data_IF_564957695629
#
_entry.id   IF_564957695629
#
_cell.length_a   1.000
_cell.length_b   1.000
_cell.length_c   1.000
_cell.angle_alpha   90.00
_cell.angle_beta   90.00
_cell.angle_gamma   90.00
#
_symmetry.space_group_name_H-M   'P 1'
#
loop_
_entity.id
_entity.type
_entity.pdbx_description
1 polymer ?
#
# COMPACT_ATOMS: atom_id res chain seq x y z
N UNK A 1 -52.80 -15.62 -11.06
CA UNK A 1 -52.80 -14.18 -9.78
C UNK A 1 -51.39 -14.18 -9.70
N UNK A 2 -50.09 -14.78 -9.49
CA UNK A 2 -48.85 -14.34 -9.33
C UNK A 2 -48.34 -13.90 -10.55
N UNK A 3 -48.73 -14.80 -11.73
CA UNK A 3 -47.94 -14.60 -12.79
C UNK A 3 -48.68 -13.06 -13.65
N UNK A 4 -49.64 -13.19 -13.55
CA UNK A 4 -50.67 -12.21 -14.36
C UNK A 4 -50.54 -10.84 -13.68
N UNK A 5 -50.11 -10.59 -11.91
CA UNK A 5 -49.00 -9.31 -11.48
C UNK A 5 -47.81 -9.28 -11.91
N UNK A 6 -47.01 -10.24 -12.62
CA UNK A 6 -45.45 -10.38 -12.90
C UNK A 6 -45.42 -9.57 -14.27
N UNK A 7 -46.26 -10.39 -15.17
CA UNK A 7 -46.71 -9.98 -16.01
C UNK A 7 -47.29 -8.71 -16.37
N UNK A 8 -47.65 -8.04 -15.79
CA UNK A 8 -48.39 -6.70 -16.18
C UNK A 8 -47.30 -5.80 -15.66
N UNK A 9 -46.36 -6.40 -14.68
CA UNK A 9 -44.93 -5.70 -14.31
C UNK A 9 -44.02 -5.66 -14.75
N UNK A 10 -43.80 -6.56 -15.96
CA UNK A 10 -43.00 -6.92 -16.96
C UNK A 10 -43.10 -5.70 -18.31
N UNK A 11 -44.73 -5.74 -18.49
CA UNK A 11 -45.12 -4.95 -19.73
C UNK A 11 -44.41 -3.39 -19.49
N UNK A 12 -44.66 -2.97 -18.35
CA UNK A 12 -44.30 -1.68 -18.05
C UNK A 12 -42.49 -1.48 -17.50
N UNK A 13 -41.49 -2.79 -18.16
CA UNK A 13 -40.25 -2.53 -17.88
C UNK A 13 -39.85 -2.50 -16.74
N UNK A 14 -40.75 -2.48 -15.77
CA UNK A 14 -40.13 -2.68 -14.07
C UNK A 14 -40.20 -4.75 -13.31
N UNK A 15 -39.48 -4.35 -12.43
CA UNK A 15 -39.33 -4.95 -11.17
C UNK A 15 -39.79 -5.28 -10.25
N UNK A 16 -40.14 -5.86 -9.53
CA UNK A 16 -40.53 -6.38 -7.73
C UNK A 16 -39.50 -7.20 -7.28
N UNK A 17 -39.43 -6.61 -5.91
CA UNK A 17 -38.67 -7.58 -4.99
C UNK A 17 -39.58 -8.48 -4.52
N UNK A 18 -39.22 -9.47 -3.96
CA UNK A 18 -39.96 -10.91 -3.68
C UNK A 18 -40.94 -10.09 -2.42
N UNK A 19 -40.56 -9.48 -1.74
CA UNK A 19 -41.50 -8.80 -0.49
C UNK A 19 -42.55 -7.45 -1.02
N UNK A 20 -42.21 -7.17 -1.51
CA UNK A 20 -43.42 -6.31 -2.63
C UNK A 20 -44.21 -6.99 -3.41
N UNK A 21 -43.81 -8.25 -3.62
CA UNK A 21 -44.99 -9.58 -4.50
C UNK A 21 -45.75 -9.68 -3.67
N UNK A 22 -45.65 -10.20 -2.08
CA UNK A 22 -45.92 -10.97 -1.28
C UNK A 22 -46.90 -9.73 -1.14
N UNK A 23 -46.47 -8.65 -0.55
CA UNK A 23 -46.96 -7.40 0.17
C UNK A 23 -48.51 -7.45 -1.12
N UNK A 24 -48.10 -7.30 -2.54
CA UNK A 24 -49.46 -7.36 -3.17
C UNK A 24 -50.54 -8.35 -3.38
N UNK A 25 -49.53 -9.20 -3.46
CA UNK A 25 -50.90 -10.66 -3.15
C UNK A 25 -51.59 -10.71 -1.33
N UNK A 26 -51.02 -9.93 -0.89
CA UNK A 26 -51.54 -9.94 0.80
C UNK A 26 -52.71 -9.12 0.66
N UNK A 27 -52.85 -7.98 -0.83
CA UNK A 27 -54.03 -6.97 -0.89
C UNK A 27 -55.23 -8.06 -1.02
N UNK A 28 -56.51 -7.17 -0.34
CA UNK A 28 -57.86 -7.64 -0.61
C UNK A 28 -58.25 -7.73 -2.35
N UNK A 29 -57.39 -6.79 -3.14
CA UNK A 29 -57.72 -6.52 -4.79
C UNK A 29 -56.43 -7.06 -5.40
N UNK A 30 -55.49 -7.42 -5.74
CA UNK A 30 -54.28 -7.27 -6.02
C UNK A 30 -54.30 -6.69 -6.98
N UNK A 31 -54.77 -7.43 -8.15
CA UNK A 31 -54.87 -6.71 -9.57
C UNK A 31 -54.57 -5.09 -9.30
N UNK A 32 -56.21 -4.70 -9.23
CA UNK A 32 -56.42 -2.97 -8.83
C UNK A 32 -55.33 -2.60 -8.36
N UNK A 33 -54.69 -3.03 -7.18
CA UNK A 33 -53.81 -2.69 -6.40
C UNK A 33 -52.26 -3.04 -6.88
N UNK A 34 -51.88 -3.95 -7.97
CA UNK A 34 -50.83 -3.32 -8.77
C UNK A 34 -51.03 -2.21 -9.95
N UNK A 35 -51.98 -2.46 -10.32
CA UNK A 35 -52.28 -1.59 -11.70
C UNK A 35 -52.29 0.17 -11.01
N UNK A 36 -52.61 0.28 -9.62
CA UNK A 36 -52.70 1.41 -8.85
C UNK A 36 -51.21 1.70 -8.78
N UNK A 37 -50.30 0.72 -8.04
CA UNK A 37 -48.57 1.20 -7.59
C UNK A 37 -47.93 1.06 -9.00
N UNK A 38 -48.53 0.96 -10.13
CA UNK A 38 -47.64 0.37 -11.49
C UNK A 38 -48.19 2.16 -12.43
N UNK A 39 -49.10 2.66 -12.32
CA UNK A 39 -49.68 3.66 -12.52
C UNK A 39 -49.02 5.07 -11.84
N UNK A 40 -48.78 5.00 -10.45
CA UNK A 40 -48.22 5.93 -9.64
C UNK A 40 -46.56 6.35 -9.75
N UNK A 41 -46.22 4.55 -9.99
CA UNK A 41 -44.75 4.75 -10.23
C UNK A 41 -44.47 4.50 -11.83
N UNK A 42 -44.92 4.59 -12.62
CA UNK A 42 -44.45 4.60 -13.56
C UNK A 42 -43.36 5.61 -14.82
N UNK A 43 -43.01 6.37 -14.44
CA UNK A 43 -41.61 7.44 -14.76
C UNK A 43 -40.78 7.01 -14.10
N UNK A 44 -40.75 6.22 -13.49
CA UNK A 44 -39.08 6.41 -12.26
C UNK A 44 -38.76 5.60 -11.84
N UNK A 45 -39.22 4.60 -11.53
CA UNK A 45 -38.82 3.04 -10.91
C UNK A 45 -38.36 2.25 -12.12
N UNK A 46 -37.35 1.32 -12.03
CA UNK A 46 -37.15 0.30 -12.59
C UNK A 46 -37.52 -0.91 -12.16
N UNK A 47 -37.31 -0.77 -10.46
CA UNK A 47 -37.38 -1.81 -9.29
C UNK A 47 -38.77 -1.00 -8.06
N UNK A 48 -39.48 -2.19 -7.66
CA UNK A 48 -40.07 -1.62 -6.67
C UNK A 48 -39.94 -2.81 -5.45
N UNK A 49 -39.56 -1.92 -4.48
CA UNK A 49 -39.39 -2.21 -3.37
C UNK A 49 -40.57 -2.43 -2.31
N UNK A 50 -40.91 -3.47 -1.00
CA UNK A 50 -41.82 -3.46 -0.10
C UNK A 50 -41.82 -1.73 0.34
N UNK A 51 -40.56 -1.00 0.78
CA UNK A 51 -40.61 0.05 1.33
C UNK A 51 -41.19 1.08 -0.04
N UNK A 52 -41.18 1.08 -0.90
CA UNK A 52 -41.58 1.90 -2.08
C UNK A 52 -43.44 1.82 -1.87
N UNK A 53 -43.77 0.20 -1.65
CA UNK A 53 -45.13 0.60 -2.19
C UNK A 53 -45.39 1.28 -0.14
N UNK A 54 -45.11 0.98 0.60
CA UNK A 54 -45.10 1.49 1.88
C UNK A 54 -45.45 3.20 2.09
N UNK A 55 -44.46 3.97 1.39
CA UNK A 55 -44.37 5.13 1.23
C UNK A 55 -45.32 5.95 0.42
N UNK A 56 -45.42 5.21 -0.77
CA UNK A 56 -46.45 5.60 -1.58
C UNK A 56 -48.21 5.30 -0.87
N UNK A 57 -48.39 4.13 0.57
CA UNK A 57 -49.51 4.27 0.82
C UNK A 57 -49.57 5.04 2.14
N UNK A 58 -48.79 5.28 2.74
CA UNK A 58 -48.87 6.43 3.88
C UNK A 58 -48.81 8.00 3.83
N UNK A 59 -48.81 7.96 1.94
CA UNK A 59 -49.36 9.21 1.34
C UNK A 59 -48.05 10.70 1.78
N UNK A 60 -46.78 10.26 2.20
CA UNK A 60 -45.85 10.99 2.95
C UNK A 60 -45.22 11.35 1.34
N UNK A 61 -45.71 13.05 1.14
CA UNK A 61 -45.25 13.56 0.15
C UNK A 61 -44.12 14.19 0.30
N UNK A 62 -43.18 13.22 1.08
CA UNK A 62 -41.46 14.01 1.03
C UNK A 62 -41.33 13.03 -0.47
N UNK A 63 -41.71 13.76 -1.39
CA UNK A 63 -40.61 13.50 -3.27
C UNK A 63 -38.79 13.52 -2.30
N UNK A 64 -38.41 11.92 -1.75
CA UNK A 64 -37.19 12.08 -1.98
C UNK A 64 -36.70 12.36 -3.30
N UNK A 65 -35.77 13.56 -3.75
CA UNK A 65 -35.42 13.34 -4.83
C UNK A 65 -35.29 12.03 -5.92
N UNK A 66 -35.74 12.04 -6.91
CA UNK A 66 -35.57 10.46 -7.62
C UNK A 66 -34.27 10.21 -7.54
N UNK A 67 -34.12 9.15 -6.90
CA UNK A 67 -33.24 8.40 -7.18
C UNK A 67 -32.70 7.94 -8.29
N UNK A 68 -31.48 8.70 -8.80
CA UNK A 68 -31.31 8.33 -10.59
C UNK A 68 -31.18 6.95 -10.42
N UNK A 69 -31.55 6.59 -11.71
CA UNK A 69 -31.44 4.86 -11.80
C UNK A 69 -30.84 4.71 -11.23
N UNK A 70 -29.92 3.21 -10.53
CA UNK A 70 -28.90 2.83 -10.67
C UNK A 70 -28.76 2.38 -12.09
N UNK A 71 -27.99 3.36 -12.70
CA UNK A 71 -27.36 2.82 -13.94
C UNK A 71 -26.43 1.64 -13.74
N UNK A 72 -27.29 0.27 -13.74
CA UNK A 72 -26.07 -0.80 -14.39
C UNK A 72 -25.04 -0.24 -14.66
N UNK A 73 -23.83 0.89 -14.28
CA UNK A 73 -22.64 1.08 -14.30
C UNK A 73 -22.31 0.10 -15.74
N UNK A 74 -22.18 0.51 -16.89
CA UNK A 74 -21.51 -0.63 -17.90
C UNK A 74 -20.26 -1.52 -16.95
N UNK A 75 -20.14 -2.39 -17.11
CA UNK A 75 -19.07 -3.38 -16.35
C UNK A 75 -17.71 -2.37 -16.84
N UNK A 76 -17.29 -1.09 -15.85
CA UNK A 76 -16.16 -0.38 -16.44
C UNK A 76 -14.84 -1.41 -16.57
N UNK A 77 -14.33 -1.32 -17.57
CA UNK A 77 -13.28 -2.03 -18.06
C UNK A 77 -11.89 -2.02 -17.01
N UNK A 78 -12.30 -2.22 -16.19
CA UNK A 78 -11.09 -2.01 -14.53
C UNK A 78 -10.00 -2.16 -15.46
N UNK A 79 -8.96 -0.82 -15.57
CA UNK A 79 -7.64 -0.94 -15.60
C UNK A 79 -6.78 -1.19 -14.45
N UNK A 80 -6.66 -2.18 -14.04
CA UNK A 80 -5.67 -2.96 -13.00
C UNK A 80 -4.81 -3.82 -13.56
N UNK A 81 -3.33 -3.86 -13.78
CA UNK A 81 -2.35 -4.62 -14.06
C UNK A 81 -1.17 -4.53 -12.72
N UNK A 82 -0.61 -5.19 -12.93
CA UNK A 82 1.16 -5.55 -12.39
C UNK A 82 1.99 -4.98 -13.45
N UNK A 83 2.69 -3.43 -13.17
CA UNK A 83 3.73 -3.08 -13.90
C UNK A 83 5.06 -4.22 -14.22
N UNK A 84 5.32 -4.19 -15.02
CA UNK A 84 6.03 -5.06 -15.76
C UNK A 84 7.54 -4.84 -15.09
N UNK A 85 8.29 -6.06 -14.58
CA UNK A 85 9.30 -5.96 -14.16
C UNK A 85 9.24 -4.95 -12.76
N UNK A 86 8.42 -5.26 -12.06
CA UNK A 86 8.31 -4.75 -10.73
C UNK A 86 7.73 -5.85 -9.37
N UNK A 87 7.23 -7.19 -10.12
CA UNK A 87 7.39 -8.12 -8.97
C UNK A 87 8.25 -9.20 -9.15
N UNK A 88 8.39 -9.56 -8.31
CA UNK A 88 9.68 -10.91 -8.19
C UNK A 88 8.90 -12.22 -8.83
N UNK A 89 8.05 -12.07 -8.87
CA UNK A 89 7.42 -13.57 -8.53
C UNK A 89 7.69 -13.92 -9.99
N UNK A 90 8.13 -14.96 -10.35
CA UNK A 90 8.60 -15.96 -11.55
C UNK A 90 9.90 -16.13 -11.88
N UNK A 91 10.87 -14.29 -11.29
CA UNK A 91 12.18 -14.25 -11.83
C UNK A 91 12.93 -14.34 -10.35
N UNK A 92 12.62 -15.19 -9.34
CA UNK A 92 13.21 -15.12 -8.49
C UNK A 92 14.65 -16.53 -8.16
N UNK A 93 15.72 -16.15 -8.64
CA UNK A 93 16.81 -17.18 -9.19
C UNK A 93 18.09 -17.38 -8.16
N UNK A 94 18.23 -16.46 -7.36
CA UNK A 94 19.00 -15.91 -6.02
C UNK A 94 19.22 -17.03 -5.30
N UNK A 95 20.49 -17.49 -5.39
CA UNK A 95 20.98 -18.59 -4.75
C UNK A 95 21.54 -18.34 -2.76
N UNK A 96 21.65 -16.73 -2.72
CA UNK A 96 22.33 -16.35 -1.68
C UNK A 96 23.87 -15.98 -1.76
N UNK A 97 24.92 -16.97 -2.71
CA UNK A 97 26.36 -16.76 -2.84
C UNK A 97 26.69 -15.46 -3.03
N UNK A 98 28.07 -15.46 -2.71
CA UNK A 98 29.09 -13.67 -2.41
C UNK A 98 28.51 -13.15 -3.86
N UNK A 99 28.64 -13.88 -4.71
CA UNK A 99 28.25 -13.07 -6.33
C UNK A 99 26.98 -12.68 -6.14
N UNK A 100 25.94 -13.13 -6.24
CA UNK A 100 24.64 -12.65 -5.79
C UNK A 100 24.81 -11.25 -5.01
N UNK A 101 25.02 -11.22 -3.79
CA UNK A 101 25.25 -9.84 -3.41
C UNK A 101 25.95 -9.21 -4.61
N UNK A 102 27.40 -9.74 -4.50
CA UNK A 102 27.88 -8.32 -5.63
C UNK A 102 26.82 -7.92 -6.74
N UNK A 103 26.32 -8.86 -7.35
CA UNK A 103 25.62 -8.32 -8.58
C UNK A 103 24.36 -7.05 -7.87
N UNK A 104 23.37 -7.95 -6.50
CA UNK A 104 22.87 -7.15 -6.32
C UNK A 104 23.21 -5.36 -5.93
N UNK A 105 24.20 -5.14 -4.94
CA UNK A 105 24.41 -4.11 -4.89
C UNK A 105 25.15 -3.19 -5.89
N UNK A 106 26.02 -4.01 -7.06
CA UNK A 106 25.85 -2.89 -8.23
C UNK A 106 24.88 -2.61 -8.78
N UNK A 107 23.61 -3.20 -8.97
CA UNK A 107 22.75 -2.90 -9.89
C UNK A 107 22.18 -1.95 -9.24
N UNK A 108 22.36 -1.66 -7.45
CA UNK A 108 21.32 -1.28 -6.71
C UNK A 108 22.34 0.57 -6.61
N UNK A 109 23.40 0.22 -6.50
CA UNK A 109 24.44 1.59 -6.86
C UNK A 109 24.19 1.92 -8.27
N UNK A 110 24.29 1.62 -9.35
CA UNK A 110 24.22 1.86 -10.56
C UNK A 110 23.15 2.41 -11.08
N UNK A 111 21.86 1.64 -10.49
CA UNK A 111 20.16 2.30 -10.68
C UNK A 111 20.09 4.11 -9.93
N UNK A 112 20.52 4.23 -8.66
CA UNK A 112 20.34 4.79 -7.93
C UNK A 112 21.63 6.27 -8.56
N UNK A 113 22.80 6.01 -8.79
CA UNK A 113 23.79 6.79 -9.13
C UNK A 113 23.01 7.80 -10.36
N UNK A 114 22.39 6.81 -11.43
CA UNK A 114 21.58 6.93 -12.64
C UNK A 114 20.36 8.16 -12.10
N UNK A 115 19.48 8.16 -10.99
CA UNK A 115 19.00 9.15 -10.69
C UNK A 115 19.51 10.08 -10.30
N UNK A 116 20.61 10.47 -9.48
CA UNK A 116 21.17 11.48 -8.77
C UNK A 116 21.65 12.45 -9.76
N UNK A 117 22.22 11.64 -11.34
CA UNK A 117 22.92 12.10 -12.60
C UNK A 117 22.47 12.88 -13.00
N UNK A 118 20.75 12.42 -13.35
CA UNK A 118 19.69 13.11 -14.11
C UNK A 118 19.54 14.33 -13.11
N UNK A 119 19.63 14.45 -12.15
CA UNK A 119 19.39 15.98 -11.70
C UNK A 119 19.91 16.71 -11.94
N UNK A 120 19.00 17.89 -12.26
CA UNK A 120 19.59 18.81 -12.95
C UNK A 120 20.75 19.96 -11.68
N UNK A 121 20.39 19.77 -10.77
CA UNK A 121 21.50 20.80 -9.46
C UNK A 121 22.53 19.59 -9.24
N UNK A 122 22.94 18.75 -10.14
CA UNK A 122 23.86 18.09 -9.78
C UNK A 122 24.74 18.01 -11.02
N UNK A 123 24.87 17.87 -12.04
CA UNK A 123 25.59 17.50 -12.87
C UNK A 123 26.45 16.40 -12.99
N UNK A 124 27.91 16.38 -13.81
CA UNK A 124 28.50 15.22 -13.49
C UNK A 124 29.94 15.42 -12.87
N UNK A 125 29.07 14.13 -11.87
CA UNK A 125 30.08 13.42 -10.53
C UNK A 125 31.77 12.76 -11.18
N UNK A 126 32.38 12.78 -10.79
CA UNK A 126 33.72 12.38 -10.76
C UNK A 126 33.62 10.54 -10.04
N UNK A 127 34.50 9.96 -10.28
CA UNK A 127 35.08 8.97 -9.78
C UNK A 127 35.91 9.44 -8.75
N UNK A 128 35.50 8.54 -7.31
CA UNK A 128 35.92 9.12 -5.72
C UNK A 128 37.81 9.29 -5.91
N UNK A 129 38.30 8.26 -6.94
CA UNK A 129 39.83 8.02 -6.93
C UNK A 129 40.55 9.31 -8.10
N UNK A 130 39.69 9.84 -8.65
CA UNK A 130 39.74 11.13 -9.30
C UNK A 130 39.70 12.41 -8.76
N UNK A 131 38.79 12.36 -8.08
CA UNK A 131 37.92 13.39 -7.40
C UNK A 131 38.90 13.69 -5.89
N UNK A 132 39.47 12.62 -5.15
CA UNK A 132 40.49 12.78 -3.99
C UNK A 132 41.93 13.78 -4.61
N UNK A 133 42.32 13.56 -5.88
CA UNK A 133 43.09 14.15 -6.57
C UNK A 133 42.82 15.31 -7.24
N UNK A 134 41.94 15.92 -6.98
CA UNK A 134 41.75 17.05 -7.31
C UNK A 134 42.09 18.61 -6.21
N UNK A 135 42.41 19.58 -6.49
CA UNK A 135 42.66 20.68 -5.65
C UNK A 135 41.19 21.98 -6.07
N UNK A 136 40.00 21.45 -6.29
CA UNK A 136 38.81 22.30 -6.56
C UNK A 136 38.02 21.38 -6.23
N UNK A 137 36.79 22.28 -6.19
CA UNK A 137 35.53 21.76 -5.80
C UNK A 137 35.06 20.58 -6.82
N UNK A 138 34.76 19.65 -6.14
CA UNK A 138 33.94 18.38 -7.21
C UNK A 138 33.17 17.77 -6.53
N UNK A 139 32.40 17.10 -7.21
CA UNK A 139 31.22 16.32 -7.17
C UNK A 139 31.86 14.70 -7.41
N UNK A 140 31.16 14.09 -6.20
CA UNK A 140 30.95 12.36 -6.01
C UNK A 140 29.48 11.40 -5.85
N UNK A 141 29.66 10.77 -6.45
CA UNK A 141 28.53 9.79 -5.95
C UNK A 141 29.03 8.51 -5.04
N UNK A 142 28.77 8.32 -3.87
CA UNK A 142 28.59 6.52 -3.39
C UNK A 142 28.07 6.32 -2.63
N UNK A 143 28.28 5.06 -1.85
CA UNK A 143 27.39 4.51 -1.22
C UNK A 143 28.27 4.85 0.29
N UNK A 144 27.10 4.68 1.54
CA UNK A 144 27.59 5.13 2.45
C UNK A 144 27.84 3.38 3.40
N UNK A 145 29.32 2.85 3.67
CA UNK A 145 29.16 1.76 4.38
C UNK A 145 29.58 2.13 5.81
N UNK A 146 29.74 3.19 6.00
CA UNK A 146 29.89 3.73 7.87
C UNK A 146 29.71 4.81 8.11
N UNK A 147 29.15 5.21 9.01
CA UNK A 147 28.40 6.52 9.56
C UNK A 147 29.19 6.63 11.19
N UNK A 148 29.87 7.45 11.20
CA UNK A 148 30.35 7.87 12.74
C UNK A 148 30.24 9.33 13.31
N UNK A 149 30.13 9.73 14.12
CA UNK A 149 30.30 10.99 15.03
C UNK A 149 31.34 10.98 15.72
N UNK A 150 32.12 12.54 15.43
CA UNK A 150 33.60 12.68 15.93
C UNK A 150 32.80 13.42 17.37
N UNK A 151 34.22 13.49 18.25
CA UNK A 151 34.28 13.93 19.65
C UNK A 151 33.72 15.23 19.64
N UNK A 152 34.13 16.09 18.92
CA UNK A 152 33.55 17.41 18.35
C UNK A 152 32.53 17.67 17.63
N UNK A 153 31.47 16.83 17.41
CA UNK A 153 30.47 16.98 16.79
C UNK A 153 30.08 16.88 15.44
N UNK A 154 31.11 16.91 14.71
CA UNK A 154 31.16 16.79 13.16
C UNK A 154 30.68 15.05 12.97
N UNK A 155 29.56 14.81 12.17
CA UNK A 155 29.51 13.28 11.10
C UNK A 155 30.67 13.66 10.10
N UNK A 156 31.07 12.26 10.43
CA UNK A 156 32.06 11.50 8.98
C UNK A 156 31.42 10.09 8.41
N UNK A 157 30.91 10.19 6.87
CA UNK A 157 30.71 9.14 6.36
C UNK A 157 31.71 8.33 5.79
N UNK A 158 32.04 7.12 5.88
CA UNK A 158 32.65 6.64 4.58
C UNK A 158 32.18 5.87 3.48
N UNK A 159 32.60 6.62 2.12
CA UNK A 159 32.06 6.01 1.15
C UNK A 159 32.73 5.12 -0.09
N UNK A 160 31.94 4.48 -0.63
CA UNK A 160 32.59 4.07 -1.44
C UNK A 160 32.09 3.76 -3.01
N UNK A 161 32.89 4.02 -4.00
CA UNK A 161 32.24 3.80 -5.55
C UNK A 161 33.35 2.38 -6.17
N UNK A 162 33.09 2.61 -7.16
CA UNK A 162 33.81 0.98 -8.22
C UNK A 162 35.03 1.54 -8.14
N UNK A 163 35.86 2.61 -8.29
CA UNK A 163 37.12 3.04 -8.26
C UNK A 163 37.81 3.45 -6.98
N UNK A 164 37.16 3.23 -5.64
CA UNK A 164 37.70 3.19 -4.18
C UNK A 164 37.12 3.73 -3.43
N UNK A 165 37.90 4.28 -2.06
CA UNK A 165 36.65 4.76 -0.76
C UNK A 165 37.54 5.92 -0.96
N UNK A 166 36.41 7.11 0.28
CA UNK A 166 36.84 7.63 0.67
C UNK A 166 36.10 8.49 2.28
N UNK A 167 36.46 9.21 2.64
CA UNK A 167 36.10 9.92 3.85
C UNK A 167 35.65 11.18 3.77
N UNK A 168 34.34 11.31 4.24
CA UNK A 168 33.28 12.58 4.05
C UNK A 168 33.58 12.85 5.24
N UNK A 169 33.73 14.10 5.39
CA UNK A 169 33.27 15.19 6.79
C UNK A 169 32.39 15.91 6.35
N UNK A 170 31.49 16.09 7.14
CA UNK A 170 30.24 16.99 6.99
C UNK A 170 30.66 18.04 9.27
N UNK A 171 30.58 19.40 8.88
CA UNK A 171 31.26 20.44 9.86
C UNK A 171 29.84 20.44 10.38
N UNK A 172 30.31 19.89 12.00
CA UNK A 172 29.02 20.28 12.98
C UNK A 172 28.38 22.04 12.71
N UNK A 173 29.24 23.02 11.98
CA UNK A 173 28.68 24.30 11.49
C UNK A 173 27.96 24.19 10.32
N UNK A 174 27.84 23.08 9.37
CA UNK A 174 27.20 22.60 8.42
C UNK A 174 25.68 22.64 8.35
N UNK A 175 24.68 23.22 7.47
CA UNK A 175 23.25 23.05 7.64
C UNK A 175 23.07 21.16 7.63
N UNK A 176 23.83 20.34 6.69
CA UNK A 176 23.80 19.11 6.68
C UNK A 176 23.99 18.33 8.09
N UNK A 177 24.11 18.92 8.84
CA UNK A 177 24.51 18.23 10.12
C UNK A 177 23.42 17.60 10.70
N UNK A 178 21.90 17.73 10.56
CA UNK A 178 20.86 17.53 10.74
C UNK A 178 20.36 16.68 10.25
N UNK A 179 20.84 16.06 9.01
CA UNK A 179 20.54 15.53 8.72
C UNK A 179 20.92 13.85 8.50
N UNK A 180 19.61 12.94 8.38
CA UNK A 180 19.88 11.50 8.42
C UNK A 180 20.52 10.80 7.62
N UNK A 181 21.31 10.03 8.02
CA UNK A 181 22.28 9.07 6.98
C UNK A 181 22.14 8.13 7.97
N UNK A 182 22.05 6.74 7.15
CA UNK A 182 21.52 5.44 7.29
C UNK A 182 22.90 4.68 6.14
N UNK A 183 23.21 3.51 6.49
CA UNK A 183 24.11 2.39 5.94
C UNK A 183 23.33 2.16 4.46
N UNK A 184 24.27 1.58 3.72
CA UNK A 184 23.71 1.26 1.66
C UNK A 184 23.13 2.35 1.50
N UNK A 185 22.98 3.46 1.52
CA UNK A 185 22.12 4.53 1.55
C UNK A 185 23.42 5.25 0.11
N UNK A 186 22.79 5.59 -1.19
CA UNK A 186 23.46 6.17 -2.37
C UNK A 186 23.38 7.75 -2.46
N UNK A 187 24.02 8.64 -1.83
CA UNK A 187 24.65 9.98 -1.71
C UNK A 187 25.66 10.38 -2.96
N UNK A 188 25.18 11.70 -3.46
CA UNK A 188 25.76 12.54 -4.06
C UNK A 188 26.25 13.84 -3.24
N UNK A 189 27.64 14.00 -3.33
CA UNK A 189 28.34 15.17 -2.20
C UNK A 189 28.61 15.90 -3.43
N UNK A 190 28.61 17.18 -2.43
CA UNK A 190 29.57 18.09 -3.35
C UNK A 190 30.45 18.47 -2.86
N UNK A 191 31.47 19.12 -2.96
CA UNK A 191 32.95 19.57 -2.05
C UNK A 191 34.39 19.72 -2.42
N UNK A 192 35.28 18.91 -1.63
CA UNK A 192 36.56 19.14 -1.74
C UNK A 192 37.54 18.31 -0.72
N UNK A 193 38.22 17.67 -2.25
CA UNK A 193 39.49 16.90 -1.08
C UNK A 193 40.19 17.44 -0.68
N UNK A 194 41.24 16.97 0.61
CA UNK A 194 42.02 17.48 1.72
C UNK A 194 43.46 17.55 0.70
N UNK A 195 44.11 18.28 0.83
CA UNK A 195 45.87 17.47 0.55
C UNK A 195 46.13 16.43 1.32
N UNK A 196 45.55 16.04 2.38
CA UNK A 196 46.06 15.24 3.13
C UNK A 196 45.22 13.84 3.30
N UNK A 197 45.68 12.95 3.39
CA UNK A 197 45.09 11.70 3.28
C UNK A 197 43.50 11.81 2.17
N UNK A 198 42.67 10.83 2.47
CA UNK A 198 41.52 10.08 2.08
C UNK A 198 40.19 11.14 2.11
N UNK A 199 40.10 12.52 2.93
CA UNK A 199 39.41 13.21 3.14
C UNK A 199 38.39 14.01 2.43
N UNK A 200 37.05 13.92 2.42
CA UNK A 200 36.68 14.74 1.17
C UNK A 200 35.53 15.88 2.10
N UNK A 201 35.71 17.20 2.25
CA UNK A 201 35.04 18.20 2.81
C UNK A 201 33.16 18.33 1.99
N UNK A 202 32.47 17.96 2.79
CA UNK A 202 31.51 18.52 2.22
C UNK A 202 30.81 19.29 2.16
N UNK A 203 30.29 20.10 0.98
CA UNK A 203 29.62 21.71 1.13
C UNK A 203 28.29 21.44 0.89
N UNK A 204 27.85 20.19 0.31
CA UNK A 204 26.41 19.46 -0.10
C UNK A 204 25.92 18.27 -0.26
N UNK A 205 24.78 17.94 0.10
CA UNK A 205 24.28 16.44 -0.02
C UNK A 205 23.23 16.33 -0.77
N UNK A 206 22.97 15.50 -1.67
CA UNK A 206 22.24 15.47 -2.57
C UNK A 206 21.76 13.92 -2.68
N UNK A 207 20.40 13.69 -2.57
CA UNK A 207 19.89 12.37 -2.87
C UNK A 207 19.06 12.24 -3.93
N UNK A 208 18.65 10.87 -4.77
CA UNK A 208 17.82 10.56 -5.97
C UNK A 208 16.61 11.51 -5.68
N UNK A 209 16.23 11.35 -4.57
CA UNK A 209 14.69 11.99 -4.21
C UNK A 209 13.95 12.40 -5.18
N UNK A 210 12.72 13.00 -4.80
CA UNK A 210 11.16 13.08 -6.05
C UNK A 210 11.55 13.65 -6.69
N UNK A 211 11.14 14.43 -7.94
CA UNK A 211 11.57 15.56 -9.29
C UNK A 211 10.62 16.39 -8.01
N UNK A 212 11.29 17.61 -7.87
CA UNK A 212 10.33 19.00 -7.39
C UNK A 212 9.24 19.62 -8.30
N UNK A 213 8.97 19.41 -9.40
CA UNK A 213 7.49 19.65 -10.39
C UNK A 213 6.53 18.04 -10.22
N UNK A 214 7.22 17.09 -9.40
CA UNK A 214 5.95 16.25 -9.13
C UNK A 214 4.42 16.69 -8.39
N UNK A 215 3.35 16.23 -8.77
CA UNK A 215 2.31 17.10 -8.48
C UNK A 215 1.46 16.00 -8.68
N UNK A 216 0.46 15.94 -8.43
CA UNK A 216 -0.82 14.95 -8.19
C UNK A 216 -1.55 15.52 -9.14
N UNK A 217 -1.98 15.12 -10.63
CA UNK A 217 -2.57 15.60 -11.52
C UNK A 217 -3.41 15.11 -11.95
N UNK A 218 -5.09 15.78 -11.49
CA UNK A 218 -6.30 15.21 -11.07
C UNK A 218 -6.91 14.93 -13.04
N UNK A 219 -8.20 13.65 -12.59
CA UNK A 219 -8.16 12.81 -14.13
C UNK A 219 -9.95 12.82 -13.65
N UNK A 220 -10.24 12.13 -14.86
CA UNK A 220 -11.62 12.46 -15.30
C UNK A 220 -12.30 10.91 -14.61
N UNK A 221 -11.22 9.70 -13.85
CA UNK A 221 -11.37 8.61 -13.33
C UNK A 221 -12.35 8.94 -11.69
N UNK A 222 -13.18 8.23 -12.03
CA UNK A 222 -14.32 8.30 -11.38
C UNK A 222 -13.97 7.21 -9.82
N UNK A 223 -13.27 5.73 -9.72
CA UNK A 223 -13.04 4.60 -8.98
C UNK A 223 -12.17 5.32 -8.43
N UNK A 224 -12.05 4.36 -6.81
CA UNK A 224 -11.73 5.01 -5.69
C UNK A 224 -11.07 3.36 -5.88
N UNK A 225 -9.51 3.27 -4.78
CA UNK A 225 -9.09 2.44 -4.09
C UNK A 225 -9.20 2.61 -2.25
N UNK A 226 -9.51 1.07 -1.96
CA UNK A 226 -9.25 1.55 -0.72
C UNK A 226 -7.58 0.17 -0.39
N UNK A 227 -7.53 0.45 1.19
CA UNK A 227 -6.07 -0.24 1.31
C UNK A 227 -6.58 -1.04 2.90
N UNK A 228 -6.38 -2.30 2.97
CA UNK A 228 -6.57 -3.75 4.20
C UNK A 228 -5.37 -4.03 4.46
N UNK A 229 -4.21 -3.78 5.30
CA UNK A 229 -3.14 -4.43 5.62
C UNK A 229 -3.14 -5.18 6.92
N UNK A 230 -2.24 -5.88 7.28
CA UNK A 230 -2.60 -6.49 8.64
C UNK A 230 -3.31 -6.95 9.09
N UNK A 231 -4.55 -8.06 7.99
CA UNK A 231 -5.56 -8.70 8.35
C UNK A 231 -5.14 -9.90 9.83
N UNK A 232 -4.51 -10.79 10.17
CA UNK A 232 -4.15 -11.54 10.62
C UNK A 232 -5.25 -12.60 11.08
N UNK A 233 -6.00 -13.33 9.74
CA UNK A 233 -6.64 -14.80 10.24
C UNK A 233 -5.91 -15.08 10.79
N UNK A 234 -6.60 -15.63 12.09
CA UNK A 234 -5.91 -17.05 12.63
C UNK A 234 -5.72 -16.65 14.03
N UNK A 235 -5.74 -15.14 14.20
CA UNK A 235 -5.10 -14.38 14.98
C UNK A 235 -6.29 -14.46 16.42
N UNK A 236 -5.92 -14.85 17.46
CA UNK A 236 -6.91 -14.14 19.17
C UNK A 236 -7.56 -13.00 19.11
N UNK A 237 -6.75 -12.30 18.63
CA UNK A 237 -7.29 -10.61 18.50
C UNK A 237 -7.45 -10.02 17.06
N UNK A 238 -7.97 -10.80 16.34
CA UNK A 238 -8.52 -10.37 14.86
C UNK A 238 -9.69 -10.06 15.06
N UNK A 239 -10.18 -9.09 14.55
CA UNK A 239 -11.23 -7.84 14.71
C UNK A 239 -12.46 -8.21 13.71
N UNK A 240 -13.00 -9.92 13.95
CA UNK A 240 -13.88 -10.19 13.32
C UNK A 240 -15.29 -9.43 13.32
N UNK A 241 -15.44 -8.55 14.08
CA UNK A 241 -17.09 -8.01 13.93
C UNK A 241 -16.54 -6.56 13.89
N UNK A 242 -15.37 -6.12 13.53
CA UNK A 242 -15.19 -4.80 12.87
C UNK A 242 -14.95 -5.47 11.14
N UNK A 243 -14.72 -6.67 10.90
CA UNK A 243 -14.03 -6.79 9.86
C UNK A 243 -15.45 -6.82 9.06
N UNK A 244 -16.69 -7.52 9.77
CA UNK A 244 -18.07 -7.86 9.57
C UNK A 244 -19.13 -6.09 9.09
N UNK A 245 -18.41 -5.14 10.18
CA UNK A 245 -19.03 -3.56 9.69
C UNK A 245 -18.61 -3.01 8.37
N UNK A 246 -17.39 -3.22 7.91
CA UNK A 246 -16.66 -2.59 7.10
C UNK A 246 -17.36 -3.39 5.81
N UNK A 247 -17.63 -4.78 5.47
CA UNK A 247 -18.03 -5.57 4.71
C UNK A 247 -19.65 -4.84 4.81
N UNK A 248 -20.14 -4.77 5.66
CA UNK A 248 -21.44 -4.34 5.97
C UNK A 248 -21.64 -2.98 5.11
N UNK A 249 -20.92 -2.19 5.48
CA UNK A 249 -20.82 -1.04 4.70
C UNK A 249 -20.25 -0.94 3.22
N UNK A 250 -18.99 -2.00 3.06
CA UNK A 250 -18.52 -1.70 1.58
C UNK A 250 -20.00 -2.42 0.73
N UNK A 251 -20.97 -3.03 1.26
CA UNK A 251 -22.12 -3.87 0.48
C UNK A 251 -23.36 -2.54 -0.02
N UNK A 252 -23.30 -1.34 1.37
CA UNK A 252 -24.08 -0.48 1.20
C UNK A 252 -23.45 0.89 0.20
N UNK A 253 -22.45 0.68 0.77
CA UNK A 253 -21.52 2.88 -0.13
C UNK A 253 -20.71 2.24 -1.40
N UNK A 254 -19.96 0.68 -1.64
CA UNK A 254 -18.82 1.09 -2.80
C UNK A 254 -19.16 1.54 -3.78
N UNK A 255 -20.94 1.30 -4.41
CA UNK A 255 -21.28 2.00 -5.87
C UNK A 255 -21.08 3.44 -5.78
N UNK A 256 -21.67 3.84 -4.60
CA UNK A 256 -21.72 5.36 -4.32
C UNK A 256 -20.18 5.75 -4.10
N UNK A 257 -19.28 5.38 -3.83
CA UNK A 257 -18.18 5.82 -3.95
C UNK A 257 -16.95 5.44 -4.55
N UNK A 258 -17.34 4.94 -5.97
CA UNK A 258 -17.19 4.25 -6.96
C UNK A 258 -15.87 3.28 -6.41
N UNK A 259 -15.69 2.54 -5.00
CA UNK A 259 -14.84 1.65 -4.76
C UNK A 259 -14.99 0.52 -5.31
N UNK A 260 -13.67 0.48 -6.47
CA UNK A 260 -13.67 -0.68 -7.39
C UNK A 260 -12.41 -1.59 -6.85
N UNK A 261 -11.59 -0.94 -6.29
CA UNK A 261 -10.34 -1.94 -6.12
C UNK A 261 -10.26 -1.84 -4.41
N UNK A 262 -9.44 -3.44 -4.26
CA UNK A 262 -9.28 -3.08 -2.63
C UNK A 262 -7.34 -3.59 -2.76
N UNK A 263 -6.70 -3.27 -2.19
CA UNK A 263 -5.27 -3.59 -1.98
C UNK A 263 -5.01 -4.53 -0.68
N UNK A 264 -4.72 -5.43 -0.34
CA UNK A 264 -3.80 -5.79 1.06
C UNK A 264 -2.48 -5.81 1.07
N UNK A 265 -1.88 -5.21 1.28
CA UNK A 265 -0.02 -4.59 1.56
C UNK A 265 0.54 -5.66 2.50
N UNK A 266 0.03 -6.98 2.71
CA UNK A 266 0.73 -8.12 3.49
C UNK A 266 -0.17 -8.43 4.88
N UNK A 267 0.66 -9.40 5.50
CA UNK A 267 0.00 -10.07 6.69
C UNK A 267 -0.94 -10.31 6.97
N UNK A 268 -1.92 -11.08 5.30
CA UNK A 268 -3.14 -11.69 5.78
C UNK A 268 -3.50 -12.80 6.41
N UNK A 269 -2.84 -13.21 7.22
CA UNK A 269 -2.99 -14.38 7.86
C UNK A 269 -1.65 -14.19 9.13
N UNK A 270 -2.16 -14.46 10.29
CA UNK A 270 -1.30 -14.54 11.52
C UNK A 270 -0.05 -15.28 11.33
N UNK A 271 -0.11 -16.65 10.79
CA UNK A 271 1.11 -17.81 10.75
C UNK A 271 1.15 -18.25 11.30
N UNK A 272 2.24 -19.10 11.81
CA UNK A 272 2.26 -20.10 12.79
C UNK A 272 4.21 -19.73 12.91
N UNK A 273 4.32 -19.90 14.50
CA UNK A 273 5.93 -20.02 14.49
C UNK A 273 6.51 -18.42 14.36
N UNK A 274 6.07 -17.55 14.03
CA UNK A 274 6.80 -16.48 13.83
C UNK A 274 7.70 -16.01 14.70
N UNK A 275 6.94 -16.06 16.34
CA UNK A 275 7.54 -15.48 17.53
C UNK A 275 7.47 -16.78 18.04
N UNK A 276 8.39 -16.47 19.44
CA UNK A 276 8.18 -17.82 20.22
C UNK A 276 7.09 -17.24 21.03
N UNK A 277 6.30 -18.33 21.48
CA UNK A 277 4.88 -18.25 22.26
C UNK A 277 3.58 -17.99 21.47
N UNK A 278 3.68 -17.67 20.01
CA UNK A 278 2.85 -17.10 19.32
C UNK A 278 1.53 -18.04 19.29
N UNK A 279 1.69 -19.51 19.37
CA UNK A 279 0.62 -20.66 19.18
C UNK A 279 -0.39 -20.12 20.79
N UNK A 280 0.18 -20.03 21.54
CA UNK A 280 -0.65 -19.33 22.81
C UNK A 280 -1.45 -18.57 22.49
N UNK A 281 -1.20 -17.08 21.50
CA UNK A 281 -2.49 -16.19 20.93
C UNK A 281 -2.88 -16.80 19.39
N UNK A 282 -2.69 -17.76 19.25
CA UNK A 282 -3.76 -18.42 17.72
C UNK A 282 -4.97 -18.87 18.08
N UNK A 283 -5.83 -18.85 17.25
CA UNK A 283 -7.18 -19.04 17.48
C UNK A 283 -7.30 -20.37 16.60
N UNK A 284 -6.41 -20.39 14.89
CA UNK A 284 -6.05 -21.28 14.43
C UNK A 284 -4.80 -21.58 13.66
N UNK A 285 -4.69 -22.78 14.72
CA UNK A 285 -3.46 -22.94 14.45
C UNK A 285 -2.69 -24.02 13.45
N UNK A 286 -3.50 -23.80 12.21
CA UNK A 286 -3.05 -24.45 11.24
C UNK A 286 -2.93 -23.35 10.30
N UNK A 287 -2.00 -23.45 9.28
CA UNK A 287 -2.00 -22.44 8.48
C UNK A 287 -2.78 -22.31 6.94
N UNK A 288 -3.12 -23.54 6.29
CA UNK A 288 -4.09 -23.77 5.64
C UNK A 288 -5.13 -23.17 6.00
N UNK A 289 -5.97 -23.27 7.18
CA UNK A 289 -7.18 -23.22 7.64
C UNK A 289 -7.13 -21.89 7.64
N UNK A 290 -5.99 -20.98 8.40
CA UNK A 290 -5.91 -19.51 8.53
C UNK A 290 -5.98 -18.70 6.71
N UNK A 291 -5.55 -19.49 5.61
CA UNK A 291 -5.97 -18.88 4.50
C UNK A 291 -7.60 -19.20 3.83
N UNK A 292 -7.95 -20.91 3.88
CA UNK A 292 -9.32 -21.11 4.01
C UNK A 292 -10.28 -20.17 4.35
N UNK A 293 -10.01 -19.25 5.89
CA UNK A 293 -10.75 -18.45 6.39
C UNK A 293 -10.58 -17.31 5.57
N UNK A 294 -9.32 -16.90 5.89
CA UNK A 294 -8.95 -15.17 4.89
C UNK A 294 -9.40 -15.67 3.56
N UNK A 295 -9.93 -16.04 2.41
CA UNK A 295 -11.01 -16.48 1.15
C UNK A 295 -11.66 -16.50 1.68
N UNK A 296 -12.45 -17.42 2.51
CA UNK A 296 -14.28 -17.08 2.55
C UNK A 296 -14.23 -15.33 3.51
N UNK A 297 -13.70 -14.74 4.12
CA UNK A 297 -13.83 -13.33 4.32
C UNK A 297 -13.69 -12.63 2.88
N UNK A 298 -12.45 -12.54 2.22
CA UNK A 298 -12.99 -12.26 0.84
C UNK A 298 -14.03 -12.55 -0.02
N UNK A 299 -14.98 -13.47 -0.35
CA UNK A 299 -15.95 -13.94 -0.57
C UNK A 299 -17.03 -13.26 -0.07
N UNK A 300 -17.23 -12.51 1.32
CA UNK A 300 -18.29 -11.67 1.77
C UNK A 300 -18.23 -10.11 1.16
N UNK A 301 -16.88 -9.70 0.71
CA UNK A 301 -16.53 -8.87 -0.53
C UNK A 301 -17.03 -8.29 -1.28
N UNK A 302 -18.39 -7.38 -2.22
CA UNK A 302 -18.65 -7.23 -2.77
C UNK A 302 -17.90 -7.63 -4.18
N UNK A 303 -18.84 -8.74 -5.52
CA UNK A 303 -18.04 -8.93 -6.36
C UNK A 303 -17.23 -8.35 -7.50
N UNK A 304 -17.57 -7.13 -7.54
CA UNK A 304 -17.54 -6.26 -8.43
C UNK A 304 -15.99 -5.47 -8.00
N UNK A 305 -15.33 -5.74 -6.66
CA UNK A 305 -14.38 -4.96 -6.30
C UNK A 305 -14.01 -5.77 -6.39
N UNK A 306 -12.31 -5.86 -7.64
CA UNK A 306 -11.11 -6.24 -7.85
C UNK A 306 -10.62 -6.10 -6.97
N UNK A 307 -9.82 -7.33 -5.79
CA UNK A 307 -8.96 -7.33 -4.84
C UNK A 307 -7.31 -7.51 -5.21
N UNK A 308 -6.43 -7.38 -5.12
CA UNK A 308 -4.60 -7.44 -4.79
C UNK A 308 -4.33 -7.87 -3.45
N UNK A 309 -3.54 -8.77 -3.57
CA UNK A 309 -3.29 -9.44 -2.91
C UNK A 309 -1.35 -9.52 -2.70
N UNK A 310 -0.59 -9.11 -1.62
CA UNK A 310 0.30 -9.55 -1.24
C UNK A 310 1.04 -9.87 -0.03
N UNK A 311 2.30 -10.71 -0.33
CA UNK A 311 2.66 -11.04 1.10
C UNK A 311 3.00 -9.94 2.05
N UNK A 312 3.13 -10.77 3.45
CA UNK A 312 3.87 -9.72 4.44
C UNK A 312 4.65 -11.03 5.40
N UNK A 313 5.07 -10.79 6.44
CA UNK A 313 6.44 -11.19 6.74
C UNK A 313 5.52 -12.28 7.73
N UNK A 314 4.24 -12.50 8.11
CA UNK A 314 3.76 -13.45 8.80
C UNK A 314 3.16 -14.50 7.83
N UNK A 315 2.82 -14.16 6.53
CA UNK A 315 3.02 -14.89 5.43
C UNK A 315 3.54 -16.19 5.24
N UNK A 316 2.49 -17.12 4.36
CA UNK A 316 3.54 -18.73 4.12
C UNK A 316 4.75 -18.25 3.15
N UNK A 317 5.52 -17.42 3.13
CA UNK A 317 6.44 -17.21 2.04
C UNK A 317 7.43 -16.88 2.65
N UNK A 318 8.86 -16.54 1.97
CA UNK A 318 10.35 -16.26 2.53
C UNK A 318 10.33 -15.32 3.08
N UNK A 319 10.93 -15.15 4.18
CA UNK A 319 11.22 -13.89 5.11
C UNK A 319 11.96 -12.56 4.39
N UNK A 320 12.97 -13.14 3.27
CA UNK A 320 13.86 -12.58 2.72
C UNK A 320 12.96 -11.74 1.47
N UNK A 321 13.27 -9.94 2.03
CA UNK A 321 12.92 -9.27 0.25
C UNK A 321 13.72 -9.02 -0.33
N UNK A 322 13.50 -9.49 -1.47
CA UNK A 322 11.76 -9.08 -2.27
C UNK A 322 10.77 -10.52 -2.37
N UNK A 323 9.42 -10.75 -1.71
CA UNK A 323 9.22 -11.93 -1.42
C UNK A 323 8.23 -12.20 -2.59
N UNK A 324 8.09 -13.54 -3.79
CA UNK A 324 6.92 -13.97 -4.66
C UNK A 324 5.91 -13.93 -3.93
N UNK A 325 4.51 -13.75 -4.70
CA UNK A 325 3.54 -14.20 -4.78
C UNK A 325 3.10 -15.41 -3.80
N UNK A 326 2.17 -15.45 -2.74
CA UNK A 326 1.46 -16.61 -2.10
C UNK A 326 1.22 -18.40 -3.33
N UNK A 327 1.99 -18.85 -2.84
CA UNK A 327 2.09 -20.31 -3.05
C UNK A 327 0.62 -20.61 -3.35
N UNK A 328 0.32 -21.25 -4.93
CA UNK A 328 -1.26 -21.52 -4.67
C UNK A 328 -2.16 -22.33 -4.00
N UNK A 329 -1.04 -23.45 -3.30
CA UNK A 329 -1.27 -24.40 -2.00
C UNK A 329 -2.25 -23.42 -1.12
N UNK A 330 -2.14 -22.65 -1.12
CA UNK A 330 -2.08 -21.45 -0.18
C UNK A 330 -3.89 -21.06 -0.46
N UNK A 331 -3.56 -20.25 -2.14
CA UNK A 331 -4.44 -19.14 -2.64
C UNK A 331 -5.59 -19.65 -3.44
N UNK A 332 -5.60 -21.29 -3.70
CA UNK A 332 -6.67 -22.24 -4.95
C UNK A 332 -7.82 -21.96 -4.30
N UNK A 333 -8.55 -21.27 -3.29
CA UNK A 333 -9.90 -21.40 -2.83
C UNK A 333 -9.89 -19.81 -2.92
N UNK A 334 -9.20 -18.96 -3.68
CA UNK A 334 -9.75 -17.26 -3.94
C UNK A 334 -10.15 -17.57 -4.97
N UNK A 335 -10.83 -16.12 -5.09
CA UNK A 335 -12.11 -16.42 -6.25
C UNK A 335 -11.02 -15.44 -7.61
N UNK A 336 -11.75 -15.60 -8.85
CA UNK A 336 -10.95 -14.84 -9.96
C UNK A 336 -10.74 -13.38 -9.87
N UNK A 337 -11.99 -12.48 -9.19
CA UNK A 337 -11.33 -10.93 -8.81
C UNK A 337 -10.43 -10.88 -7.93
N UNK A 338 -9.47 -12.19 -6.96
CA UNK A 338 -8.41 -11.60 -6.68
C UNK A 338 -7.23 -12.04 -7.30
N UNK A 339 -6.02 -11.13 -7.40
CA UNK A 339 -4.91 -11.14 -7.99
C UNK A 339 -3.89 -11.09 -7.35
N UNK A 340 -2.98 -11.94 -7.22
CA UNK A 340 -1.38 -12.37 -6.31
C UNK A 340 -0.39 -12.08 -6.70
N UNK A 341 0.44 -10.92 -5.91
CA UNK A 341 1.77 -10.17 -6.36
C UNK A 341 2.78 -10.94 -5.00
N UNK A 342 3.80 -9.84 -5.60
CA UNK A 342 4.87 -10.56 -5.08
C UNK A 342 4.95 -9.36 -4.29
N UNK A 343 6.04 -9.44 -2.75
CA UNK A 343 6.28 -7.77 -2.37
C UNK A 343 7.48 -7.36 -2.27
N UNK A 344 8.25 -6.25 -2.56
CA UNK A 344 7.23 -4.96 -3.17
C UNK A 344 6.26 -5.10 -4.49
N UNK A 345 5.74 -4.31 -5.05
CA UNK A 345 5.37 -4.29 -6.56
C UNK A 345 4.51 -2.93 -6.81
N UNK A 346 4.79 -2.38 -8.07
CA UNK A 346 4.15 -1.40 -8.31
C UNK A 346 2.86 -2.01 -9.54
N UNK A 347 1.92 -1.42 -9.27
CA UNK A 347 0.30 -1.62 -9.58
C UNK A 347 -0.15 -0.43 -10.56
N UNK A 348 -0.60 -0.35 -11.81
CA UNK A 348 -1.33 0.19 -12.42
C UNK A 348 -3.02 0.03 -12.31
N UNK A 349 -3.26 1.09 -11.34
CA UNK A 349 -5.01 1.55 -11.37
C UNK A 349 -5.43 2.60 -11.94
N UNK A 350 -6.21 2.28 -12.70
CA UNK A 350 -6.68 3.96 -13.53
C UNK A 350 -5.48 4.62 -14.06
N UNK A 351 -4.77 4.02 -14.45
CA UNK A 351 -3.51 5.02 -14.63
C UNK A 351 -2.75 5.34 -13.62
N UNK A 352 -3.32 4.98 -12.63
CA UNK A 352 -2.27 5.63 -11.37
C UNK A 352 -1.26 4.72 -10.91
N UNK A 353 0.19 4.78 -10.68
CA UNK A 353 1.37 4.13 -10.16
C UNK A 353 0.69 4.19 -8.50
N UNK A 354 0.63 2.76 -8.11
CA UNK A 354 0.53 2.35 -7.11
C UNK A 354 1.36 1.73 -6.52
N UNK A 355 2.50 2.28 -6.02
CA UNK A 355 3.51 1.04 -5.30
C UNK A 355 2.99 0.68 -3.67
N UNK A 356 3.02 -0.77 -3.90
CA UNK A 356 2.55 -1.91 -2.65
C UNK A 356 3.90 -2.04 -1.63
N UNK A 357 4.03 -2.13 -0.73
CA UNK A 357 5.09 -2.69 0.27
C UNK A 357 4.28 -2.67 1.58
N UNK A 358 4.76 -4.01 1.95
CA UNK A 358 4.20 -4.67 3.16
C UNK A 358 5.11 -3.50 4.26
N UNK A 359 6.47 -3.51 3.98
CA UNK A 359 6.72 -2.51 5.18
C UNK A 359 7.90 -2.83 6.65
N UNK A 360 8.01 -4.16 6.19
CA UNK A 360 9.59 -4.99 6.87
C UNK A 360 10.22 -3.79 7.69
N UNK A 361 11.15 -2.93 6.53
CA UNK A 361 12.08 -2.24 6.65
C UNK A 361 11.73 -0.76 7.90
N UNK A 362 10.44 -0.84 8.06
CA UNK A 362 10.15 0.43 8.96
C UNK A 362 10.64 -0.41 10.36
N UNK A 363 10.69 -0.79 10.65
CA UNK A 363 11.70 -1.59 11.78
C UNK A 363 13.40 -1.20 11.55
N UNK A 364 13.59 -1.38 10.74
CA UNK A 364 15.29 -1.26 10.32
C UNK A 364 15.51 0.78 10.58
N UNK A 365 14.58 1.56 10.04
CA UNK A 365 14.38 2.59 10.30
C UNK A 365 14.32 3.24 11.87
N UNK A 366 13.59 2.69 12.23
CA UNK A 366 13.25 2.75 13.78
C UNK A 366 14.41 2.87 14.57
N UNK A 367 14.97 1.35 14.35
CA UNK A 367 16.08 1.14 15.08
C UNK A 367 17.66 2.03 14.68
N UNK A 368 17.53 2.35 13.47
CA UNK A 368 18.90 3.03 13.23
C UNK A 368 19.46 4.60 13.13
N UNK A 369 17.49 5.27 13.44
CA UNK A 369 17.30 7.13 12.89
C UNK A 369 16.39 7.19 14.28
N UNK A 370 17.54 7.89 15.38
CA UNK A 370 16.80 8.12 16.58
C UNK A 370 15.58 9.14 16.52
N UNK A 371 15.16 9.99 15.20
CA UNK A 371 13.99 10.76 15.23
C UNK A 371 12.99 10.27 14.83
N UNK A 372 13.14 8.79 14.02
CA UNK A 372 11.71 8.34 13.27
C UNK A 372 11.42 7.10 14.61
N UNK A 373 9.90 6.97 14.67
CA UNK A 373 9.42 6.46 15.62
C UNK A 373 8.10 5.29 14.57
N UNK A 374 7.99 4.41 14.88
CA UNK A 374 6.44 3.38 15.17
C UNK A 374 5.24 4.26 15.30
N UNK A 375 5.50 5.27 15.80
CA UNK A 375 4.17 6.76 16.22
C UNK A 375 4.06 6.89 14.57
N UNK A 376 4.59 7.45 13.92
CA UNK A 376 4.55 8.01 12.41
C UNK A 376 5.46 7.79 11.40
N UNK A 377 4.85 6.57 10.79
CA UNK A 377 5.26 5.78 10.04
C UNK A 377 5.46 6.29 8.42
N UNK A 378 4.40 7.50 8.29
CA UNK A 378 4.52 8.15 6.81
C UNK A 378 5.81 8.69 6.99
N UNK A 379 6.33 9.61 7.66
CA UNK A 379 7.84 10.46 8.00
C UNK A 379 8.79 8.82 7.66
N UNK A 380 8.70 8.01 8.15
CA UNK A 380 9.62 7.25 7.24
C UNK A 380 9.47 6.70 6.10
N UNK A 381 8.78 6.56 5.64
CA UNK A 381 7.97 6.55 4.24
C UNK A 381 8.50 7.54 3.46
N UNK A 382 8.24 8.47 3.91
CA UNK A 382 9.02 10.26 3.10
C UNK A 382 10.41 9.85 2.85
N UNK A 383 10.97 9.16 4.25
CA UNK A 383 12.99 8.85 3.80
C UNK A 383 12.96 7.78 2.76
N UNK A 384 12.23 6.99 2.82
CA UNK A 384 12.44 5.63 1.65
C UNK A 384 12.07 6.43 0.58
N UNK A 385 11.22 7.29 0.11
CA UNK A 385 11.04 7.94 -1.40
C UNK A 385 12.19 9.22 -1.32
N UNK A 386 13.25 9.89 -0.51
CA UNK A 386 14.23 10.89 -0.38
C UNK A 386 15.47 9.82 -1.02
N UNK A 387 15.41 8.97 -0.79
CA UNK A 387 16.22 7.58 -0.98
C UNK A 387 16.04 6.50 -2.25
N UNK A 388 15.07 6.97 -2.69
CA UNK A 388 14.56 6.02 -3.71
C UNK A 388 14.97 4.47 -3.13
N UNK A 389 14.95 4.59 -2.41
CA UNK A 389 15.22 2.70 -1.58
C UNK A 389 14.20 2.61 -0.45
N UNK A 390 13.57 1.53 -0.38
CA UNK A 390 12.19 1.25 0.72
C UNK A 390 13.03 0.40 1.72
N UNK A 391 13.99 -0.28 1.47
CA UNK A 391 15.08 -1.22 2.66
C UNK A 391 16.51 -1.16 2.57
N UNK A 392 17.18 0.25 2.67
CA UNK A 392 18.69 0.61 1.86
C UNK A 392 19.60 -0.32 3.41
N UNK A 393 19.26 -0.51 4.46
CA UNK A 393 20.33 -1.05 5.42
C UNK A 393 20.36 -2.39 5.24
N UNK A 394 21.55 -2.77 4.82
CA UNK A 394 22.21 -4.19 4.84
C UNK A 394 22.30 -5.38 6.03
N UNK A 395 22.04 -6.05 6.43
CA UNK A 395 22.26 -6.89 7.83
C UNK A 395 21.25 -6.35 8.67
N UNK A 396 20.21 -5.41 8.89
CA UNK A 396 19.43 -5.47 9.62
C UNK A 396 18.55 -6.44 10.55
N UNK A 397 17.17 -5.61 10.72
CA UNK A 397 16.10 -7.12 11.03
C UNK A 397 15.38 -7.29 9.96
N UNK A 398 15.29 -6.62 8.25
CA UNK A 398 15.01 -6.75 6.89
C UNK A 398 15.61 -8.20 6.44
N UNK A 399 15.72 -9.22 6.33
CA UNK A 399 16.37 -10.03 5.18
C UNK A 399 16.04 -9.46 3.82
N UNK A 400 17.60 -9.56 3.26
CA UNK A 400 17.18 -9.62 1.81
C UNK A 400 17.70 -10.57 0.89
N UNK A 401 16.51 -10.55 0.03
CA UNK A 401 17.33 -12.15 -1.41
C UNK A 401 17.76 -11.47 -1.95
N UNK A 402 19.21 -11.22 -2.64
CA UNK A 402 20.10 -11.15 -3.48
C UNK A 402 19.57 -11.16 -4.77
N UNK A 403 18.69 -10.93 -5.19
CA UNK A 403 18.54 -10.76 -7.17
C UNK A 403 19.24 -10.42 -7.75
N UNK A 404 19.10 -10.78 -8.93
CA UNK A 404 20.11 -10.04 -9.89
C UNK A 404 19.63 -8.48 -10.26
N UNK A 405 18.39 -8.25 -9.99
CA UNK A 405 17.85 -6.79 -9.44
C UNK A 405 17.72 -6.38 -8.43
N UNK A 406 17.60 -5.33 -8.00
CA UNK A 406 17.17 -4.75 -6.76
C UNK A 406 16.04 -4.32 -6.61
N UNK A 407 14.83 -5.02 -6.54
CA UNK A 407 13.59 -4.43 -6.49
C UNK A 407 13.03 -3.55 -5.66
N UNK A 408 13.80 -3.52 -4.62
CA UNK A 408 13.59 -2.20 -3.22
C UNK A 408 14.29 -1.07 -3.79
N UNK A 409 14.61 -0.86 -4.69
CA UNK A 409 14.87 0.68 -5.50
C UNK A 409 13.41 1.26 -6.07
N UNK A 410 13.16 1.73 -5.57
CA UNK A 410 11.94 3.20 -6.15
C UNK A 410 12.19 3.62 -7.69
N UNK A 411 12.36 2.71 -8.72
CA UNK A 411 13.11 3.45 -9.74
C UNK A 411 11.50 4.27 -10.31
N UNK A 412 10.40 3.74 -10.22
CA UNK A 412 9.54 4.79 -10.76
C UNK A 412 9.00 5.70 -9.72
N UNK A 413 8.17 7.19 -10.01
CA UNK A 413 7.96 7.60 -8.74
C UNK A 413 6.08 7.37 -8.81
N UNK A 414 5.82 6.85 -7.53
CA UNK A 414 4.12 6.51 -7.57
C UNK A 414 3.95 7.49 -7.42
N UNK A 415 2.16 7.56 -7.61
CA UNK A 415 1.39 7.92 -6.91
C UNK A 415 0.37 8.41 -5.72
N UNK A 416 0.56 6.82 -5.47
CA UNK A 416 0.51 6.67 -4.35
C UNK A 416 1.69 5.24 -3.74
N UNK A 417 2.05 5.90 -2.73
CA UNK A 417 2.92 4.76 -2.17
C UNK A 417 2.04 4.56 -0.63
N UNK A 418 2.12 2.99 -0.38
CA UNK A 418 0.90 1.98 0.69
C UNK A 418 2.31 1.31 1.11
N UNK A 419 1.97 0.93 2.50
CA UNK A 419 2.29 0.02 3.64
C UNK A 419 1.73 -0.52 4.42
N UNK A 420 1.86 -1.31 5.77
CA UNK A 420 1.42 -1.98 6.69
C UNK A 420 2.47 -2.09 7.94
N UNK A 421 2.29 -2.91 8.76
CA UNK A 421 3.91 -4.14 8.90
C UNK A 421 3.38 -3.03 10.28
N UNK A 422 3.23 -2.03 10.33
CA UNK A 422 3.43 -1.36 12.26
C UNK A 422 2.15 -1.13 12.73
N UNK A 423 1.03 -1.78 12.03
CA UNK A 423 -0.29 -1.48 12.56
C UNK A 423 -0.66 0.22 12.71
N UNK A 424 -0.31 0.93 12.53
CA UNK A 424 -0.38 2.26 12.96
C UNK A 424 -1.51 2.75 11.66
N UNK A 425 -2.09 3.85 11.59
CA UNK A 425 -2.78 4.17 10.66
C UNK A 425 -2.41 6.01 10.39
N UNK A 426 -1.68 5.94 9.12
CA UNK A 426 -1.50 7.61 8.99
C UNK A 426 -1.43 7.96 7.10
N UNK A 427 -1.54 8.64 7.12
CA UNK A 427 -1.32 9.44 5.59
C UNK A 427 -1.08 10.85 5.30
N UNK A 428 0.03 11.16 4.58
CA UNK A 428 0.85 12.36 4.08
C UNK A 428 0.38 12.55 2.45
N UNK A 429 0.47 13.82 2.05
CA UNK A 429 0.55 14.36 0.86
C UNK A 429 2.25 14.91 0.91
N UNK A 430 2.78 14.30 0.23
CA UNK A 430 4.16 14.60 -0.13
C UNK A 430 4.72 14.78 -1.72
N UNK A 431 5.26 16.00 -2.30
CA UNK A 431 5.31 16.62 -3.45
C UNK A 431 4.67 15.46 -5.02
N UNK A 432 2.97 15.79 -4.10
CA UNK A 432 2.33 15.24 -5.04
C UNK A 432 1.50 13.34 -5.02
N UNK A 433 2.38 12.55 -4.17
CA UNK A 433 2.64 11.70 -3.93
C UNK A 433 1.57 11.43 -2.28
N UNK A 434 0.13 9.98 -2.35
CA UNK A 434 -0.61 10.16 -1.41
C UNK A 434 0.65 8.90 -0.53
N UNK A 435 1.21 9.42 0.40
CA UNK A 435 2.02 8.33 1.01
C UNK A 435 0.51 7.61 1.93
N UNK A 436 0.64 6.87 2.97
CA UNK A 436 -0.49 5.86 3.00
C UNK A 436 0.00 4.38 4.28
N UNK A 437 0.21 4.74 5.47
CA UNK A 437 0.19 3.67 6.18
C UNK A 437 -1.14 2.70 6.91
N UNK A 438 -1.50 1.45 6.57
CA UNK A 438 -3.10 0.93 5.88
C UNK A 438 -3.52 0.54 7.12
N UNK A 439 -3.21 0.92 8.25
CA UNK A 439 -3.41 0.23 9.84
C UNK A 439 -3.32 -1.61 9.59
N UNK A 440 -4.19 -1.78 10.23
CA UNK A 440 -4.13 -3.40 10.92
C UNK A 440 -5.68 -4.02 11.30
N UNK A 441 -5.91 -5.23 11.05
CA UNK A 441 -7.40 -5.75 11.76
C UNK A 441 -7.03 -6.36 12.63
N UNK A 442 -5.89 -6.54 13.93
CA UNK A 442 -5.52 -7.05 14.77
C UNK A 442 -5.41 -6.39 16.02
N UNK A 443 -6.36 -5.97 17.05
CA UNK A 443 -6.36 -5.39 18.03
C UNK A 443 -5.03 -5.75 18.88
N UNK A 444 -4.43 -4.84 19.61
CA UNK A 444 -2.82 -4.99 20.41
C UNK A 444 -2.84 -5.90 21.26
N UNK A 445 -1.89 -6.80 20.71
CA UNK A 445 -1.02 -8.05 21.25
C UNK A 445 -0.81 -7.51 22.53
N UNK A 446 -0.13 -9.27 23.27
CA UNK A 446 0.83 -9.37 24.45
C UNK A 446 2.32 -8.55 23.97
N UNK A 447 2.44 -8.94 23.05
CA UNK A 447 3.94 -8.45 22.43
C UNK A 447 4.22 -7.01 21.97
N UNK A 448 2.84 -6.22 21.44
CA UNK A 448 2.66 -4.75 21.31
C UNK A 448 2.64 -4.13 22.48
N UNK A 449 2.11 -5.00 23.68
CA UNK A 449 1.97 -4.64 25.25
C UNK A 449 3.06 -4.53 25.84
N UNK A 450 3.97 -5.31 25.76
CA UNK A 450 5.25 -5.23 26.44
C UNK A 450 6.65 -4.53 25.54
N UNK A 451 6.22 -4.04 24.51
CA UNK A 451 7.22 -3.19 23.79
C UNK A 451 6.70 -1.82 23.45
N UNK A 452 5.09 -1.60 24.42
CA UNK A 452 4.57 0.18 24.51
C UNK A 452 4.07 0.43 23.22
N UNK A 453 3.78 -0.03 22.21
CA UNK A 453 3.24 0.18 20.93
C UNK A 453 1.77 -0.21 20.98
N UNK A 454 1.42 0.94 20.69
CA UNK A 454 -0.63 1.11 20.76
C UNK A 454 -0.70 1.31 18.87
N UNK A 455 -1.30 0.19 18.24
CA UNK A 455 -2.05 -0.20 17.34
C UNK A 455 -2.76 1.24 17.03
N UNK A 456 -3.14 1.18 15.90
CA UNK A 456 -4.58 1.86 15.43
C UNK A 456 -5.54 0.83 14.48
N UNK A 457 -6.21 0.34 15.11
CA UNK A 457 -6.49 -1.15 14.44
C UNK A 457 -8.18 -0.45 13.64
N UNK A 458 -8.85 -1.06 12.49
CA UNK A 458 -9.81 -1.15 12.29
C UNK A 458 -10.46 0.08 11.18
N UNK A 459 -9.15 0.79 10.71
CA UNK A 459 -8.74 1.96 9.81
C UNK A 459 -8.74 1.24 8.35
N UNK A 460 -10.26 1.80 7.55
CA UNK A 460 -9.58 1.78 5.91
C UNK A 460 -9.74 3.13 5.25
N UNK A 461 -8.43 3.07 4.62
CA UNK A 461 -8.15 4.38 3.97
C UNK A 461 -8.69 4.18 2.47
N UNK A 462 -9.42 5.17 2.05
CA UNK A 462 -9.83 5.45 0.68
C UNK A 462 -9.49 6.31 -0.23
N UNK A 463 -9.00 6.09 -1.57
CA UNK A 463 -8.16 7.03 -1.99
C UNK A 463 -9.18 7.21 -3.06
N UNK A 464 -9.63 7.93 -3.85
CA UNK A 464 -10.08 8.74 -5.32
C UNK A 464 -9.07 8.61 -6.50
N UNK A 465 -9.08 8.11 -7.17
CA UNK A 465 -7.84 7.84 -8.02
C UNK A 465 -8.03 9.34 -9.32
N UNK A 466 -9.27 9.85 -9.38
CA UNK A 466 -9.41 10.92 -9.97
C UNK A 466 -8.88 12.51 -8.74
N UNK A 467 -9.37 12.65 -8.11
CA UNK A 467 -8.85 14.38 -7.64
C UNK A 467 -8.02 13.93 -6.48
N UNK A 468 -6.95 12.59 -5.91
CA UNK A 468 -6.31 12.47 -4.73
C UNK A 468 -6.83 12.17 -3.66
N UNK A 469 -8.28 12.68 -3.09
CA UNK A 469 -8.63 12.70 -1.78
C UNK A 469 -8.63 11.27 -1.27
N UNK A 470 -8.25 11.69 0.18
CA UNK A 470 -8.28 10.24 0.83
C UNK A 470 -9.03 10.30 1.91
N UNK A 471 -9.52 9.49 2.31
CA UNK A 471 -10.71 9.64 3.37
C UNK A 471 -10.13 8.43 4.27
N UNK A 472 -9.92 8.44 5.67
CA UNK A 472 -9.92 7.67 6.49
C UNK A 472 -10.95 7.04 7.25
N UNK A 473 -11.56 5.53 7.35
CA UNK A 473 -12.64 5.19 7.56
C UNK A 473 -12.81 4.62 8.59
N UNK A 474 -13.02 4.86 9.75
CA UNK A 474 -12.82 3.88 10.91
C UNK A 474 -13.84 3.13 11.37
N UNK A 475 -13.62 1.99 12.00
CA UNK A 475 -14.80 0.74 12.09
C UNK A 475 -14.60 0.63 13.41
N UNK A 476 -13.77 1.44 14.23
CA UNK A 476 -13.52 0.92 15.62
C UNK A 476 -15.04 1.62 16.28
N UNK A 477 -15.39 2.88 15.71
CA UNK A 477 -16.67 3.37 16.38
C UNK A 477 -17.78 2.83 15.79
#
# INVERSE_FOLDING_TARGET
MREEILTAVARKNMFLSPDALEMILSNSDPMTFTNTVLTAMSQNYIWISKKDIMDFIVGDKTISEPRTPITVKNKRNSDLSVIDGTDVTGDSTCEGKINDFATYFKNRFGTLKRMIEKRRDFGSPLPIAKALSMDRETKIIGMIYEKKETKNGHVTLSLEDESGTCTVLISKDSPNIKEMFVNDEVIGIVGKATMRGNLYIANEIVRPDIPAGNIWIPSDSCASVAFLSDVHVGSSTFLESQWKKMVAWLKENSYDMDLDYIVFPGDVVDGIGIFPGQEEELRITDIYKQYEMFAEYLKEIPDHIKMVVQPGNHDAVRLAEPQPALNEIFTGSFDSNVILTGNPVNLNIEGRTVLTYHGKSLDDWVSSVQQLTYEDPVNIMKEMLTRRHLSPMYGGKTAMAPEKKDYLVIERVPDIFVTGHVHGAGKMDHKGIKIINASAWQDQTDYQKMHNFNPDPAIMPVVHLGSGNTKMMNFMK
#
